data_IF_734410370813
#
_entry.id   IF_734410370813
#
_cell.length_a   1.000
_cell.length_b   1.000
_cell.length_c   1.000
_cell.angle_alpha   90.00
_cell.angle_beta   90.00
_cell.angle_gamma   90.00
#
_symmetry.space_group_name_H-M   'P 1'
#
loop_
_entity.id
_entity.type
_entity.pdbx_description
1 polymer ?
#
# COMPACT_ATOMS: atom_id res chain seq x y z
N UNK A 1 -0.96 -5.87 2.68
CA UNK A 1 -1.90 -5.54 1.58
C UNK A 1 -3.02 -6.19 1.72
N UNK A 2 -3.54 -7.58 2.08
CA UNK A 2 -5.00 -8.60 2.10
C UNK A 2 -5.56 -7.98 3.40
N UNK A 3 -5.06 -7.47 4.59
CA UNK A 3 -4.92 -7.49 6.41
C UNK A 3 -5.94 -6.26 6.52
N UNK A 4 -5.69 -5.35 5.31
CA UNK A 4 -6.11 -4.16 5.71
C UNK A 4 -7.72 -3.84 5.12
N UNK A 5 -8.21 -4.87 4.38
CA UNK A 5 -9.32 -4.77 3.81
C UNK A 5 -10.21 -4.37 4.64
N UNK A 6 -11.45 -3.17 3.96
CA UNK A 6 -12.58 -3.12 5.03
C UNK A 6 -13.80 -2.72 3.47
N UNK A 7 -14.58 -3.68 3.20
CA UNK A 7 -15.39 -3.93 2.24
C UNK A 7 -14.37 -3.85 0.93
N UNK A 8 -15.12 -2.59 0.03
CA UNK A 8 -14.22 -2.26 -1.19
C UNK A 8 -13.21 -1.51 -1.17
N UNK A 9 -12.83 -1.51 0.22
CA UNK A 9 -11.58 -0.35 0.32
C UNK A 9 -10.51 -1.40 1.11
N UNK A 10 -9.07 -0.80 0.62
CA UNK A 10 -8.01 -1.40 1.28
C UNK A 10 -6.91 -0.48 0.97
N UNK A 11 -5.77 -0.44 2.08
CA UNK A 11 -5.06 0.30 1.91
C UNK A 11 -3.74 0.04 2.71
N UNK A 12 -2.80 0.90 2.15
CA UNK A 12 -1.06 0.32 2.67
C UNK A 12 -0.42 1.78 2.37
N UNK A 13 1.11 1.57 3.16
CA UNK A 13 1.78 2.68 3.49
C UNK A 13 3.06 2.68 2.76
N UNK A 14 3.46 4.47 2.13
CA UNK A 14 4.67 3.86 1.44
C UNK A 14 5.49 5.15 2.46
N UNK A 15 6.86 4.51 2.22
CA UNK A 15 7.63 5.63 2.90
C UNK A 15 8.14 6.99 2.42
N UNK A 16 7.63 7.50 2.71
CA UNK A 16 7.70 9.25 2.02
C UNK A 16 8.71 10.03 1.94
N UNK A 17 9.98 9.30 2.25
CA UNK A 17 11.72 9.52 1.75
C UNK A 17 11.95 8.83 0.45
N UNK A 18 11.19 7.10 1.07
CA UNK A 18 12.07 6.84 -0.47
C UNK A 18 11.27 7.45 -1.45
N UNK A 19 10.13 7.49 -1.57
CA UNK A 19 9.12 7.78 -2.45
C UNK A 19 9.66 9.37 -3.25
N UNK A 20 10.47 10.39 -2.46
CA UNK A 20 11.15 11.26 -2.70
C UNK A 20 11.88 11.08 -3.62
N UNK A 21 13.05 10.02 -3.75
CA UNK A 21 14.21 9.65 -4.44
C UNK A 21 13.53 8.49 -5.48
N UNK A 22 12.43 8.18 -5.97
CA UNK A 22 11.89 7.30 -6.76
C UNK A 22 12.16 5.98 -6.23
N UNK A 23 11.86 5.59 -5.16
CA UNK A 23 11.93 4.25 -4.81
C UNK A 23 10.66 3.93 -3.64
N UNK A 24 10.33 2.44 -4.25
CA UNK A 24 8.63 2.25 -3.09
C UNK A 24 9.25 1.54 -2.67
N UNK A 25 8.88 1.66 -1.59
CA UNK A 25 8.90 1.08 0.37
C UNK A 25 7.68 1.39 1.12
N UNK A 26 7.46 -0.22 1.01
CA UNK A 26 5.92 -0.22 2.43
C UNK A 26 6.84 -0.30 3.41
N UNK A 27 5.83 0.58 4.29
CA UNK A 27 5.71 0.45 5.46
C UNK A 27 5.06 -0.53 6.42
N UNK A 28 4.74 -0.95 7.58
CA UNK A 28 3.67 -1.63 8.39
C UNK A 28 3.34 -0.76 9.51
N UNK A 29 4.19 0.30 10.07
CA UNK A 29 3.54 1.11 10.97
C UNK A 29 4.11 2.44 10.63
N UNK A 30 3.38 3.74 10.77
CA UNK A 30 3.31 4.77 10.23
C UNK A 30 4.90 5.97 10.72
N UNK A 31 5.42 5.25 11.80
CA UNK A 31 6.59 5.51 12.21
C UNK A 31 8.41 5.06 11.64
N UNK A 32 7.87 4.21 10.62
CA UNK A 32 8.90 3.91 9.60
C UNK A 32 9.06 5.20 8.91
N UNK A 33 8.23 5.98 8.70
CA UNK A 33 8.33 7.48 8.04
C UNK A 33 8.71 8.29 8.89
N UNK A 34 9.63 9.29 8.87
CA UNK A 34 10.41 9.96 10.19
C UNK A 34 9.44 11.50 9.51
N UNK A 35 8.65 11.29 8.70
CA UNK A 35 7.77 12.76 8.13
C UNK A 35 6.41 12.22 7.84
N UNK A 36 6.00 11.11 8.67
CA UNK A 36 5.14 10.59 8.07
C UNK A 36 4.93 10.23 6.74
N UNK A 37 3.78 8.55 6.30
CA UNK A 37 4.01 7.84 5.65
C UNK A 37 3.22 8.78 4.73
N UNK A 38 2.96 8.14 3.38
CA UNK A 38 1.94 8.06 2.20
C UNK A 38 0.75 7.02 2.42
N UNK A 39 -0.04 8.11 2.87
CA UNK A 39 -1.52 6.64 3.04
C UNK A 39 -2.13 6.41 1.42
N UNK A 40 -1.81 5.11 0.98
CA UNK A 40 -2.04 4.61 -0.35
C UNK A 40 -3.52 3.88 -0.26
N UNK A 41 -4.78 4.64 -0.45
CA UNK A 41 -6.38 4.07 -0.45
C UNK A 41 -7.14 3.49 -1.79
N UNK A 42 -7.20 1.94 -1.73
CA UNK A 42 -7.54 2.11 -3.45
C UNK A 42 -9.21 1.98 -2.82
N UNK A 43 -10.19 2.15 -3.87
CA UNK A 43 -11.39 1.81 -3.90
C UNK A 43 -11.56 0.74 -4.95
N UNK A 44 -12.54 -0.74 -5.12
CA UNK A 44 -12.71 -1.16 -6.16
C UNK A 44 -13.93 -2.01 -5.31
N UNK A 45 -14.57 -2.19 -5.93
CA UNK A 45 -15.71 -2.77 -6.03
C UNK A 45 -15.36 -4.57 -6.33
N UNK A 46 -14.06 -5.01 -6.74
CA UNK A 46 -13.29 -6.24 -7.29
C UNK A 46 -11.91 -5.74 -6.30
N UNK A 47 -11.70 -5.90 -4.95
CA UNK A 47 -10.27 -5.77 -4.41
C UNK A 47 -9.55 -7.00 -4.86
N UNK A 48 -9.88 -8.04 -5.07
CA UNK A 48 -9.40 -9.37 -5.01
C UNK A 48 -8.58 -9.28 -6.61
N UNK A 49 -9.18 -8.93 -7.61
CA UNK A 49 -8.51 -9.13 -8.67
C UNK A 49 -7.14 -7.44 -8.97
N UNK A 50 -7.81 -6.44 -8.32
CA UNK A 50 -6.98 -5.12 -8.18
C UNK A 50 -5.27 -5.43 -7.36
N UNK A 51 -5.65 -6.56 -6.20
CA UNK A 51 -4.37 -6.99 -5.91
C UNK A 51 -4.08 -7.62 -6.29
N UNK A 52 -4.20 -8.79 -6.59
CA UNK A 52 -3.42 -10.20 -7.55
C UNK A 52 -2.96 -9.17 -8.88
N UNK A 53 -3.31 -8.15 -9.70
CA UNK A 53 -2.74 -7.41 -10.50
C UNK A 53 -1.39 -6.56 -10.27
N UNK A 54 -1.70 -5.75 -9.42
CA UNK A 54 -0.87 -4.95 -8.49
C UNK A 54 0.41 -5.82 -7.86
N UNK A 55 -0.01 -7.22 -7.01
CA UNK A 55 1.28 -7.56 -6.20
C UNK A 55 0.46 -9.30 -6.38
N UNK A 56 1.05 -9.90 -7.74
CA UNK A 56 0.65 -11.17 -7.59
C UNK A 56 1.54 -12.30 -6.91
N UNK A 57 0.91 -13.50 -6.27
CA UNK A 57 1.75 -14.52 -5.13
C UNK A 57 2.70 -14.90 -6.00
N UNK A 58 2.79 -15.06 -7.59
CA UNK A 58 3.85 -15.58 -8.23
C UNK A 58 4.71 -14.63 -8.71
N UNK A 59 5.99 -14.31 -8.67
CA UNK A 59 6.86 -13.97 -9.41
C UNK A 59 8.19 -14.88 -9.04
#
# INVERSE_FOLDING_TARGET
>A
MRYNTKEDTTWFYLNKQAAYVDVVAICDEAEESPMGPIKVILHSKNLEKVVDWLAPEFV
#
